data_IF_171726399776
#
_entry.id   IF_171726399776
#
_cell.length_a   1.000
_cell.length_b   1.000
_cell.length_c   1.000
_cell.angle_alpha   90.00
_cell.angle_beta   90.00
_cell.angle_gamma   90.00
#
_symmetry.space_group_name_H-M   'P 1'
#
loop_
_entity.id
_entity.type
_entity.pdbx_description
1 polymer ?
#
# COMPACT_ATOMS: atom_id res chain seq x y z
N UNK A 1 13.18 36.60 -6.14
CA UNK A 1 11.34 36.82 -5.35
C UNK A 1 10.94 35.27 -5.54
N UNK A 2 10.86 34.56 -4.49
CA UNK A 2 10.88 33.07 -4.51
C UNK A 2 9.03 33.01 -4.34
N UNK A 3 8.50 32.59 -5.44
CA UNK A 3 6.93 32.32 -5.43
C UNK A 3 6.90 31.29 -5.00
N UNK A 4 6.74 31.72 -3.41
CA UNK A 4 5.83 29.96 -2.40
C UNK A 4 4.44 29.48 -3.15
N UNK A 5 4.31 28.73 -3.63
CA UNK A 5 3.37 28.03 -4.32
C UNK A 5 2.53 27.63 -2.83
N UNK A 6 1.80 27.82 -2.09
CA UNK A 6 1.14 27.15 -1.47
C UNK A 6 0.41 26.52 -2.03
N UNK A 7 0.93 25.05 -1.81
CA UNK A 7 0.14 23.97 -1.94
C UNK A 7 -1.13 23.83 -1.52
N UNK A 8 -1.86 23.64 -2.23
CA UNK A 8 -3.51 23.49 -2.05
C UNK A 8 -3.89 22.07 -0.69
N UNK A 9 -4.74 22.98 -0.27
CA UNK A 9 -4.90 22.00 1.15
C UNK A 9 -5.94 20.63 0.16
N UNK A 10 -4.64 19.67 0.76
CA UNK A 10 -5.34 18.35 0.65
C UNK A 10 -6.98 17.90 1.03
N UNK A 11 -8.02 18.01 0.05
CA UNK A 11 -9.20 17.39 0.54
C UNK A 11 -9.01 16.11 1.88
N UNK A 12 -9.88 16.70 2.78
CA UNK A 12 -10.02 15.98 4.10
C UNK A 12 -11.38 15.57 4.20
N UNK A 13 -11.95 14.51 5.03
CA UNK A 13 -13.19 13.63 5.17
C UNK A 13 -13.86 14.60 6.45
N UNK A 14 -14.78 14.42 6.93
CA UNK A 14 -15.34 14.93 8.34
C UNK A 14 -14.95 14.46 9.21
N UNK A 15 -14.86 15.15 10.45
CA UNK A 15 -14.28 14.49 11.66
C UNK A 15 -15.15 12.91 12.19
N UNK A 16 -16.04 12.92 12.11
CA UNK A 16 -16.93 11.87 12.16
C UNK A 16 -16.15 10.40 11.61
N UNK A 17 -16.01 11.23 9.97
CA UNK A 17 -15.46 9.99 9.37
C UNK A 17 -13.72 9.63 10.11
N UNK A 18 -13.24 10.60 9.93
CA UNK A 18 -11.82 10.44 10.61
C UNK A 18 -11.84 9.41 12.06
N UNK A 19 -13.19 10.26 12.87
CA UNK A 19 -13.14 9.00 14.05
C UNK A 19 -13.35 7.45 13.72
N UNK A 20 -14.55 7.33 12.85
CA UNK A 20 -14.70 6.00 12.32
C UNK A 20 -13.81 5.15 12.00
N UNK A 21 -12.67 5.86 10.91
CA UNK A 21 -11.52 4.77 10.58
C UNK A 21 -10.32 4.81 11.53
N UNK A 22 -9.98 6.09 12.84
CA UNK A 22 -9.80 5.41 13.83
C UNK A 22 -9.75 4.54 14.48
N UNK A 23 -11.26 4.31 14.93
CA UNK A 23 -12.04 2.89 15.57
C UNK A 23 -11.34 1.36 14.69
N UNK A 24 -11.84 1.56 13.34
CA UNK A 24 -11.77 0.43 12.37
C UNK A 24 -10.26 0.00 12.62
N UNK A 25 -9.37 0.96 12.50
CA UNK A 25 -7.76 0.85 12.37
C UNK A 25 -7.48 0.50 14.01
N UNK A 26 -7.60 0.60 15.41
CA UNK A 26 -7.91 0.24 16.25
C UNK A 26 -8.10 -1.31 16.52
N UNK A 27 -8.91 -1.39 15.77
CA UNK A 27 -9.60 -2.76 16.28
C UNK A 27 -8.94 -3.86 15.28
N UNK A 28 -8.46 -3.30 14.16
CA UNK A 28 -7.92 -4.64 12.95
C UNK A 28 -6.42 -4.68 13.60
N UNK A 29 -5.77 -3.52 14.43
CA UNK A 29 -4.27 -4.00 15.05
C UNK A 29 -4.62 -4.72 15.97
N UNK A 30 -5.76 -4.42 16.99
CA UNK A 30 -5.80 -5.65 18.14
C UNK A 30 -6.35 -7.00 17.80
N UNK A 31 -7.05 -7.40 16.45
CA UNK A 31 -7.59 -8.17 15.74
C UNK A 31 -6.38 -9.01 15.35
N UNK A 32 -5.44 -8.56 14.86
CA UNK A 32 -3.86 -8.84 13.78
C UNK A 32 -3.50 -9.55 15.58
N UNK A 33 -2.87 -8.44 15.89
CA UNK A 33 -2.49 -8.80 17.71
C UNK A 33 -2.89 -10.60 18.49
N UNK A 34 -4.57 -10.32 18.25
CA UNK A 34 -4.75 -11.65 18.81
C UNK A 34 -4.65 -12.69 17.52
N UNK A 35 -4.91 -12.55 16.56
CA UNK A 35 -5.10 -13.49 15.60
C UNK A 35 -3.39 -14.60 15.99
N UNK A 36 -2.16 -13.26 15.47
CA UNK A 36 -0.71 -13.80 15.54
C UNK A 36 -0.86 -14.83 17.01
N UNK A 37 -0.94 -14.19 18.05
CA UNK A 37 -0.86 -15.53 19.31
C UNK A 37 -1.45 -16.38 19.77
N UNK A 38 -2.65 -16.54 18.55
CA UNK A 38 -3.27 -17.60 19.06
C UNK A 38 -3.63 -19.17 18.18
N UNK A 39 -2.96 -18.33 17.14
CA UNK A 39 -2.62 -19.55 15.70
C UNK A 39 -1.41 -20.34 15.71
N UNK A 40 -0.91 -21.48 15.22
CA UNK A 40 0.35 -22.21 15.17
C UNK A 40 1.29 -21.57 13.93
N UNK A 41 2.41 -21.53 14.03
CA UNK A 41 2.95 -20.90 13.06
C UNK A 41 3.46 -21.64 12.13
N UNK A 42 3.02 -21.73 10.69
CA UNK A 42 3.36 -22.24 9.69
C UNK A 42 3.65 -20.83 8.70
N UNK A 43 4.52 -21.14 8.26
CA UNK A 43 5.02 -19.78 7.28
C UNK A 43 3.93 -19.24 6.03
N UNK A 44 3.15 -20.48 5.57
CA UNK A 44 2.03 -19.83 4.43
C UNK A 44 1.06 -19.34 5.26
N UNK A 45 1.00 -19.56 6.78
CA UNK A 45 -0.37 -18.71 7.02
C UNK A 45 -0.24 -17.57 7.53
N UNK A 46 1.52 -17.58 8.22
CA UNK A 46 1.65 -15.97 8.13
C UNK A 46 2.02 -15.14 7.09
N UNK A 47 2.28 -15.09 5.66
CA UNK A 47 1.78 -15.18 4.62
C UNK A 47 0.40 -14.12 4.34
N UNK A 48 -0.22 -15.37 4.56
CA UNK A 48 -1.92 -14.86 4.46
C UNK A 48 -1.92 -13.91 5.51
N UNK A 49 -1.78 -14.11 6.43
CA UNK A 49 -1.80 -13.08 7.66
C UNK A 49 -1.32 -11.29 7.02
N UNK A 50 0.10 -11.27 6.86
CA UNK A 50 0.61 -10.36 6.29
C UNK A 50 -0.19 -9.68 5.88
N UNK A 51 -0.57 -10.40 4.04
CA UNK A 51 -1.54 -9.94 3.24
C UNK A 51 -3.12 -9.30 3.77
N UNK A 52 -3.69 -10.09 4.41
CA UNK A 52 -4.90 -9.83 4.64
C UNK A 52 -4.86 -8.80 5.84
N UNK A 53 -3.80 -8.69 6.74
CA UNK A 53 -3.75 -7.69 7.36
C UNK A 53 -3.11 -6.39 6.82
N UNK A 54 -2.44 -6.46 5.89
CA UNK A 54 -1.76 -5.01 4.98
C UNK A 54 -3.05 -4.75 4.31
N UNK A 55 -3.77 -5.27 3.71
CA UNK A 55 -5.56 -5.22 2.98
C UNK A 55 -6.35 -3.97 4.18
N UNK A 56 -6.52 -5.00 4.85
CA UNK A 56 -6.90 -4.49 6.39
C UNK A 56 -6.85 -3.30 6.90
N UNK A 57 -5.44 -2.85 7.18
CA UNK A 57 -5.32 -1.92 7.50
C UNK A 57 -5.19 -0.33 7.23
N UNK A 58 -4.85 -0.85 4.93
CA UNK A 58 -5.26 -0.04 4.11
C UNK A 58 -6.98 0.39 4.02
N UNK A 59 -7.86 -0.25 4.40
CA UNK A 59 -9.27 -0.64 4.61
C UNK A 59 -9.70 0.54 5.19
N UNK A 60 -9.24 0.34 7.02
CA UNK A 60 -9.28 0.88 8.31
C UNK A 60 -8.80 2.29 7.56
N UNK A 61 -7.77 2.71 6.84
CA UNK A 61 -7.18 4.07 6.61
C UNK A 61 -8.15 4.72 5.70
N UNK A 62 -8.80 3.91 5.14
CA UNK A 62 -9.63 4.81 3.79
C UNK A 62 -8.46 5.14 2.66
N UNK A 63 -7.85 4.02 2.30
CA UNK A 63 -6.80 4.07 1.24
C UNK A 63 -7.34 2.61 0.29
N UNK A 64 -7.37 3.38 -0.97
CA UNK A 64 -7.54 2.38 -2.12
C UNK A 64 -6.37 2.04 -2.65
N UNK A 65 -6.57 0.81 -3.23
CA UNK A 65 -4.74 0.23 -3.45
C UNK A 65 -5.57 0.06 -5.36
N UNK A 66 -4.74 0.24 -6.54
CA UNK A 66 -4.99 0.10 -7.72
C UNK A 66 -3.91 -0.40 -8.34
N UNK A 67 -4.08 -1.61 -8.96
CA UNK A 67 -3.32 -2.62 -9.82
C UNK A 67 -3.02 -2.04 -11.26
N UNK A 68 -2.01 -1.29 -11.54
CA UNK A 68 -2.31 -1.23 -13.05
C UNK A 68 -1.29 -2.34 -13.96
N UNK A 69 -1.73 -3.35 -14.55
CA UNK A 69 -1.38 -4.53 -15.24
C UNK A 69 -0.06 -4.07 -16.16
N UNK A 70 0.75 -4.49 -16.14
CA UNK A 70 1.75 -4.17 -17.19
C UNK A 70 1.22 -4.69 -18.70
N UNK A 71 1.61 -3.97 -19.71
CA UNK A 71 1.36 -4.28 -21.24
C UNK A 71 1.79 -6.07 -21.61
N UNK A 72 3.27 -6.40 -20.98
CA UNK A 72 3.98 -7.32 -21.21
C UNK A 72 2.99 -8.60 -19.59
N UNK A 73 2.71 -9.79 -19.51
CA UNK A 73 1.69 -10.30 -18.42
C UNK A 73 3.50 -11.20 -17.73
N UNK A 74 3.17 -10.89 -16.22
CA UNK A 74 4.23 -11.45 -15.69
C UNK A 74 4.48 -12.82 -15.44
N UNK A 75 5.48 -13.37 -15.61
CA UNK A 75 5.66 -14.82 -14.93
C UNK A 75 4.55 -15.36 -13.65
N UNK A 76 4.02 -16.55 -13.51
CA UNK A 76 3.02 -16.93 -12.80
C UNK A 76 4.43 -17.44 -11.67
N UNK A 77 5.13 -17.54 -12.02
CA UNK A 77 6.04 -18.43 -10.78
C UNK A 77 7.61 -18.11 -11.16
N UNK A 78 8.63 -18.39 -10.24
CA UNK A 78 10.09 -18.04 -10.15
C UNK A 78 10.12 -16.34 -10.66
N UNK A 79 9.00 -15.09 -10.15
CA UNK A 79 9.42 -14.16 -9.76
C UNK A 79 9.87 -13.37 -8.89
N UNK A 80 10.69 -12.39 -8.92
CA UNK A 80 11.06 -11.52 -7.42
C UNK A 80 10.75 -10.03 -7.49
N UNK A 81 9.85 -9.78 -7.36
CA UNK A 81 8.81 -8.25 -6.95
C UNK A 81 10.05 -7.00 -6.43
N UNK A 82 10.41 -6.39 -7.39
CA UNK A 82 11.32 -5.10 -6.57
C UNK A 82 10.40 -3.71 -6.72
N UNK A 83 10.32 -2.87 -6.08
CA UNK A 83 9.35 -1.91 -5.49
C UNK A 83 10.01 -0.55 -5.50
N UNK A 84 10.01 0.91 -6.45
CA UNK A 84 11.12 1.93 -6.29
C UNK A 84 10.42 2.81 -5.14
N UNK A 85 9.41 2.39 -4.67
CA UNK A 85 8.85 3.19 -3.16
C UNK A 85 9.61 3.05 -1.69
N UNK A 86 9.33 4.30 -1.48
CA UNK A 86 10.05 4.43 0.01
C UNK A 86 8.76 4.64 1.00
N UNK A 87 8.31 3.89 1.96
CA UNK A 87 7.60 4.16 2.98
C UNK A 87 6.58 3.51 3.23
N UNK A 88 6.21 3.38 4.57
CA UNK A 88 4.54 2.24 5.27
C UNK A 88 3.53 2.16 3.94
N UNK A 89 3.14 3.14 4.00
CA UNK A 89 2.14 3.31 2.82
C UNK A 89 1.83 2.61 1.48
N UNK A 90 3.62 2.76 0.78
CA UNK A 90 3.97 1.75 -0.40
C UNK A 90 3.89 0.26 -0.02
N UNK A 91 4.82 0.01 0.67
CA UNK A 91 4.87 -1.41 1.45
C UNK A 91 3.93 -1.93 1.73
N UNK A 92 2.67 -1.56 2.19
CA UNK A 92 1.55 -2.32 2.38
C UNK A 92 0.50 -2.33 1.25
N UNK A 93 0.85 -1.40 -0.05
CA UNK A 93 -0.53 -1.34 -0.56
C UNK A 93 0.64 -2.73 -1.60
N UNK A 94 1.84 -2.60 -2.15
CA UNK A 94 2.73 -3.77 -2.68
C UNK A 94 2.43 -5.20 -2.00
N UNK A 95 2.22 -4.98 -0.90
CA UNK A 95 2.11 -6.11 -0.02
C UNK A 95 0.83 -6.93 0.16
N UNK A 96 -0.18 -6.00 -0.46
CA UNK A 96 -1.58 -6.19 -0.81
C UNK A 96 -1.97 -6.59 -2.26
N UNK A 97 -1.01 -6.31 -3.22
CA UNK A 97 -1.12 -6.78 -4.51
C UNK A 97 -0.78 -7.77 -4.84
N UNK A 98 0.55 -7.86 -4.28
CA UNK A 98 0.90 -9.48 -4.67
C UNK A 98 1.10 -10.29 -3.61
N UNK A 99 0.62 -11.50 -3.49
CA UNK A 99 0.48 -12.45 -2.87
C UNK A 99 1.37 -13.38 -3.14
N UNK A 100 2.87 -13.59 -2.18
CA UNK A 100 3.64 -14.90 -2.54
C UNK A 100 4.37 -14.28 -3.49
N UNK A 101 4.94 -13.12 -3.88
CA UNK A 101 6.50 -12.63 -3.42
C UNK A 101 7.40 -13.62 -3.49
N UNK A 102 7.78 -14.41 -4.73
CA UNK A 102 9.19 -15.00 -3.65
C UNK A 102 9.89 -14.11 -4.48
N UNK A 103 11.41 -14.52 -3.22
CA UNK A 103 12.64 -13.60 -3.23
C UNK A 103 13.68 -14.56 -3.95
N UNK A 104 12.90 -16.00 -4.78
CA UNK A 104 13.36 -16.96 -5.43
C UNK A 104 13.14 -16.92 -6.87
N UNK A 105 13.56 -15.83 -7.42
CA UNK A 105 13.40 -16.19 -8.80
C UNK A 105 14.37 -15.19 -10.09
N UNK A 106 14.26 -15.96 -11.03
CA UNK A 106 15.02 -15.36 -12.36
C UNK A 106 14.84 -14.09 -12.90
N UNK A 107 13.51 -13.63 -12.65
CA UNK A 107 12.67 -12.49 -13.43
C UNK A 107 11.92 -11.62 -12.38
N UNK A 108 13.00 -10.30 -12.69
CA UNK A 108 12.49 -9.46 -11.89
C UNK A 108 11.42 -8.33 -12.27
N UNK A 109 10.86 -8.57 -11.59
CA UNK A 109 9.45 -7.56 -11.83
C UNK A 109 8.91 -5.96 -11.50
N UNK A 110 9.49 -5.33 -11.69
CA UNK A 110 9.22 -3.97 -11.38
C UNK A 110 8.43 -3.53 -11.09
N UNK A 111 7.89 -2.48 -10.08
CA UNK A 111 6.83 -2.06 -9.57
C UNK A 111 6.89 -0.64 -9.22
N UNK A 112 6.47 0.07 -9.90
CA UNK A 112 6.02 1.84 -9.43
C UNK A 112 5.29 2.16 -8.44
N UNK A 113 5.62 2.68 -7.56
CA UNK A 113 3.97 3.03 -6.57
C UNK A 113 4.28 4.63 -6.68
N UNK A 114 2.69 4.96 -7.39
CA UNK A 114 2.24 6.13 -7.28
C UNK A 114 1.34 6.78 -6.54
N UNK A 115 1.01 7.98 -5.99
CA UNK A 115 0.00 8.57 -5.49
C UNK A 115 -0.99 9.49 -5.91
N UNK A 116 -2.49 9.50 -5.46
CA UNK A 116 -3.38 10.24 -6.01
C UNK A 116 -4.26 10.57 -4.82
N UNK A 117 -4.72 11.97 -5.10
CA UNK A 117 -5.64 12.12 -4.25
C UNK A 117 -6.93 12.71 -5.00
N UNK A 118 -7.90 12.44 -4.39
CA UNK A 118 -9.15 13.34 -5.76
C UNK A 118 -8.66 13.34 -6.92
N UNK A 119 -8.29 12.25 -7.62
CA UNK A 119 -7.77 12.28 -8.85
C UNK A 119 -6.26 13.49 -9.49
N UNK A 120 -5.88 13.99 -8.45
CA UNK A 120 -4.69 14.86 -8.72
C UNK A 120 -3.65 13.89 -7.82
N UNK A 121 -2.23 13.84 -8.98
CA UNK A 121 -0.75 12.83 -8.70
C UNK A 121 -0.18 13.94 -7.38
N UNK A 122 -0.16 13.00 -6.66
CA UNK A 122 0.85 13.45 -5.37
C UNK A 122 2.51 13.02 -5.51
N UNK A 123 3.14 13.74 -5.60
CA UNK A 123 4.81 13.74 -5.36
C UNK A 123 4.88 12.62 -4.11
N UNK A 124 5.68 12.07 -4.19
CA UNK A 124 6.42 10.87 -3.00
C UNK A 124 6.45 12.11 -1.48
N UNK A 125 7.13 12.90 -1.24
CA UNK A 125 7.53 13.96 -0.67
C UNK A 125 6.13 14.36 -0.23
N UNK A 126 5.51 14.63 -0.79
CA UNK A 126 4.19 15.36 -0.46
C UNK A 126 3.06 14.09 0.49
N UNK A 127 3.23 12.88 0.12
CA UNK A 127 2.61 11.76 0.41
C UNK A 127 3.08 12.08 2.47
N UNK A 128 1.32 12.29 3.19
CA UNK A 128 1.73 11.87 4.50
C UNK A 128 2.71 10.80 5.38
N UNK A 129 2.99 10.88 5.97
CA UNK A 129 3.88 9.85 6.54
C UNK A 129 3.15 9.36 7.85
N UNK A 130 2.79 10.17 8.78
CA UNK A 130 1.98 10.51 9.43
C UNK A 130 0.43 9.79 9.61
N UNK A 131 -0.22 8.89 10.39
CA UNK A 131 -1.30 7.82 10.46
C UNK A 131 -2.72 9.09 10.53
N UNK A 132 -2.34 9.60 10.62
CA UNK A 132 -3.65 11.02 11.68
C UNK A 132 -3.80 11.93 10.30
N UNK A 133 -2.87 12.17 9.56
CA UNK A 133 -3.13 13.02 8.16
C UNK A 133 -3.53 11.93 6.94
N UNK A 134 -2.88 10.73 7.10
CA UNK A 134 -3.42 9.88 5.96
C UNK A 134 -5.51 9.36 6.50
N UNK A 135 -5.42 9.46 7.42
CA UNK A 135 -6.82 9.07 7.84
C UNK A 135 -7.47 10.06 7.68
N UNK A 136 -7.18 11.48 7.88
CA UNK A 136 -7.72 12.71 7.59
C UNK A 136 -8.32 12.81 5.88
N UNK A 137 -6.99 12.03 4.60
CA UNK A 137 -7.11 12.41 3.36
C UNK A 137 -8.57 11.95 2.78
N UNK A 138 -8.76 12.78 2.17
CA UNK A 138 -10.18 11.96 1.36
C UNK A 138 -9.82 11.52 -0.05
N UNK A 139 -10.02 10.28 -0.73
CA UNK A 139 -9.98 9.98 -1.93
C UNK A 139 -8.46 9.26 -2.22
N UNK A 140 -7.76 9.22 -1.26
CA UNK A 140 -6.48 8.44 -1.49
C UNK A 140 -6.24 7.15 -1.80
N UNK A 141 -5.37 7.09 -3.49
CA UNK A 141 -5.32 6.13 -3.52
C UNK A 141 -3.87 5.71 -4.32
N UNK A 142 -3.22 4.30 -3.95
CA UNK A 142 -2.40 3.99 -4.50
C UNK A 142 -2.24 3.18 -5.63
N UNK A 143 -1.67 3.98 -6.40
CA UNK A 143 -1.84 3.17 -7.79
C UNK A 143 -0.11 2.25 -7.72
N UNK A 144 -0.72 0.79 -7.92
CA UNK A 144 0.82 -0.06 -7.99
C UNK A 144 1.11 -0.27 -9.70
N UNK A 145 2.03 0.30 -10.04
CA UNK A 145 2.26 -0.05 -11.57
C UNK A 145 3.16 -0.89 -11.48
N UNK A 146 2.97 -2.00 -12.21
CA UNK A 146 3.49 -3.38 -12.66
C UNK A 146 4.08 -2.47 -14.59
N UNK A 147 5.69 -3.02 -13.89
CA UNK A 147 6.39 -2.55 -15.41
C UNK A 147 6.68 -3.75 -15.87
N UNK A 148 7.39 -3.95 -17.03
CA UNK A 148 7.87 -4.61 -18.34
C UNK A 148 8.86 -5.87 -16.82
N UNK A 149 8.55 -7.01 -16.66
CA UNK A 149 9.74 -7.90 -16.59
C UNK A 149 11.44 -7.85 -17.09
N UNK A 150 11.83 -8.50 -16.41
CA UNK A 150 13.54 -8.22 -16.57
C UNK A 150 14.00 -9.45 -16.30
N UNK A 151 14.62 -10.49 -17.08
CA UNK A 151 15.61 -10.93 -16.63
C UNK A 151 17.01 -10.35 -15.56
N UNK A 152 16.88 -11.23 -14.56
CA UNK A 152 18.26 -10.94 -13.85
C UNK A 152 19.36 -11.73 -14.52
N UNK A 153 20.69 -10.50 -15.00
CA UNK A 153 20.91 -10.51 -15.62
C UNK A 153 22.64 -10.82 -14.65
#
# INVERSE_FOLDING_TARGET
>A
MGVTVALPSLPQVSPATQRRRRLRLARTLVGHSVRGRLLPTGERRRSRLRVCGAADTLTALGVRVQVVQPAIPWPRTGRYVISDHVGRLGDLAVSTAFRGATEDGDVVCPVAVRYRVDGWHLAPAEVPQRTAAIIALRGLVVEVHCLPPRTAG
#
